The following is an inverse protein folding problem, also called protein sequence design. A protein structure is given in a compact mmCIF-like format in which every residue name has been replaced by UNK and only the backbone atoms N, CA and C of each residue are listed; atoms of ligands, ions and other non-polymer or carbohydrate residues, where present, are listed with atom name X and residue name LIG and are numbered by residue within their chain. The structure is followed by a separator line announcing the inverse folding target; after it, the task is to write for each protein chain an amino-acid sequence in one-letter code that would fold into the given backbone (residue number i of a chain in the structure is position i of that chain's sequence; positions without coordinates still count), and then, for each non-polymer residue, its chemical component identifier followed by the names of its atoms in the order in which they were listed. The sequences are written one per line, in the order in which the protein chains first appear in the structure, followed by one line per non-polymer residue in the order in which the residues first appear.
data_IF_041987468144
#
_entry.id   IF_041987468144
#
_cell.length_a   1.000
_cell.length_b   1.000
_cell.length_c   1.000
_cell.angle_alpha   90.00
_cell.angle_beta   90.00
_cell.angle_gamma   90.00
#
_symmetry.space_group_name_H-M   'P 1'
#
loop_
_entity.id
_entity.type
_entity.pdbx_description
1 polymer ?
#
# COMPACT_ATOMS: atom_id res chain seq x y z
N UNK A 1 -19.72 -16.25 -15.22
CA UNK A 1 -18.59 -17.07 -15.98
C UNK A 1 -17.46 -16.80 -14.35
N UNK A 2 -16.87 -17.59 -13.92
CA UNK A 2 -15.47 -17.37 -13.31
C UNK A 2 -14.48 -17.20 -14.19
N UNK A 3 -13.63 -16.26 -13.93
CA UNK A 3 -12.03 -15.95 -14.27
C UNK A 3 -11.21 -16.70 -13.86
N UNK A 4 -10.06 -17.56 -14.19
CA UNK A 4 -9.29 -18.03 -13.47
C UNK A 4 -7.66 -17.77 -13.87
N UNK A 5 -7.39 -16.94 -12.81
CA UNK A 5 -6.25 -16.37 -12.74
C UNK A 5 -5.12 -17.52 -12.29
N UNK A 6 -4.29 -18.23 -13.27
CA UNK A 6 -3.21 -19.22 -12.36
C UNK A 6 -1.77 -18.35 -12.33
N UNK A 7 -1.43 -18.40 -10.98
CA UNK A 7 0.09 -17.27 -10.69
C UNK A 7 0.95 -18.31 -9.49
N UNK A 8 0.83 -19.44 -9.92
CA UNK A 8 1.66 -20.31 -9.07
C UNK A 8 2.63 -20.44 -9.47
N UNK A 9 3.92 -20.83 -8.68
CA UNK A 9 5.28 -20.93 -9.12
C UNK A 9 5.58 -19.62 -9.73
N UNK A 10 4.95 -18.17 -9.16
CA UNK A 10 5.43 -16.77 -9.51
C UNK A 10 5.96 -16.25 -8.45
N UNK A 11 6.92 -15.60 -8.36
CA UNK A 11 7.74 -14.79 -7.92
C UNK A 11 7.34 -13.68 -7.60
N UNK A 12 7.20 -12.77 -6.32
CA UNK A 12 6.36 -11.05 -5.99
C UNK A 12 7.28 -10.20 -7.00
N UNK A 13 6.87 -9.18 -8.06
CA UNK A 13 5.69 -9.21 -7.68
C UNK A 13 4.38 -9.66 -8.97
N UNK A 14 4.76 -10.79 -9.73
CA UNK A 14 3.72 -11.32 -10.65
C UNK A 14 2.51 -11.52 -10.00
N UNK A 15 2.42 -12.88 -9.34
CA UNK A 15 0.83 -12.76 -8.87
C UNK A 15 0.44 -11.76 -8.57
N UNK A 16 0.36 -10.80 -8.19
CA UNK A 16 0.14 -9.37 -8.37
C UNK A 16 -0.22 -8.64 -9.50
N UNK A 17 0.23 -8.79 -10.36
CA UNK A 17 0.58 -8.34 -11.32
C UNK A 17 -0.42 -8.57 -12.56
N UNK A 18 -0.56 -10.26 -12.11
CA UNK A 18 -1.72 -10.82 -13.35
C UNK A 18 -2.88 -10.46 -12.28
N UNK A 19 -2.62 -10.72 -11.21
CA UNK A 19 -4.59 -10.44 -10.49
C UNK A 19 -4.95 -9.14 -11.02
N UNK A 20 -4.35 -8.03 -11.11
CA UNK A 20 -4.46 -6.77 -11.43
C UNK A 20 -4.91 -6.90 -12.65
N UNK A 21 -4.54 -7.39 -13.72
CA UNK A 21 -4.63 -7.62 -14.87
C UNK A 21 -6.24 -8.20 -15.44
N UNK A 22 -6.22 -8.98 -14.91
CA UNK A 22 -7.37 -10.23 -14.42
C UNK A 22 -8.40 -9.16 -14.18
N UNK A 23 -8.57 -8.78 -12.55
CA UNK A 23 -9.70 -7.73 -12.32
C UNK A 23 -10.14 -6.88 -13.14
N UNK A 24 -8.93 -5.92 -13.48
CA UNK A 24 -9.64 -4.90 -14.86
C UNK A 24 -10.50 -5.34 -15.71
N UNK A 25 -10.10 -6.54 -16.49
CA UNK A 25 -10.68 -7.65 -17.20
C UNK A 25 -12.17 -7.97 -17.00
N UNK A 26 -12.16 -8.07 -15.77
CA UNK A 26 -13.35 -8.69 -15.34
C UNK A 26 -14.38 -7.57 -15.05
N UNK A 27 -14.68 -6.60 -14.77
CA UNK A 27 -15.87 -6.00 -14.69
C UNK A 27 -16.41 -6.42 -13.78
N UNK A 28 -16.10 -6.64 -12.87
CA UNK A 28 -17.22 -7.22 -11.57
C UNK A 28 -17.44 -8.65 -11.09
N UNK A 29 -16.99 -9.44 -12.34
CA UNK A 29 -17.22 -10.93 -12.44
C UNK A 29 -16.12 -11.66 -11.91
N UNK A 30 -16.53 -12.92 -11.03
CA UNK A 30 -16.01 -13.04 -10.02
C UNK A 30 -14.33 -13.83 -10.54
N UNK A 31 -13.35 -13.95 -9.57
CA UNK A 31 -12.08 -14.61 -9.89
C UNK A 31 -11.91 -15.92 -9.25
N UNK A 32 -11.11 -16.68 -9.76
CA UNK A 32 -10.38 -17.45 -8.97
C UNK A 32 -8.64 -17.56 -9.37
N UNK A 33 -8.13 -16.58 -8.33
CA UNK A 33 -6.68 -16.50 -8.13
C UNK A 33 -5.95 -17.95 -7.23
N UNK A 34 -4.81 -18.34 -7.96
CA UNK A 34 -4.35 -19.53 -7.48
C UNK A 34 -2.62 -19.31 -7.53
N UNK A 35 -1.96 -19.36 -6.10
CA UNK A 35 -0.83 -19.10 -5.89
C UNK A 35 -0.36 -20.08 -5.03
N UNK A 36 1.46 -20.32 -4.82
CA UNK A 36 1.77 -21.74 -4.53
C UNK A 36 2.05 -21.57 -2.94
N UNK A 37 2.14 -20.38 -2.11
CA UNK A 37 2.59 -19.93 -1.07
C UNK A 37 1.91 -18.41 0.34
N UNK A 38 1.84 -18.53 0.96
CA UNK A 38 1.30 -17.88 1.96
C UNK A 38 1.28 -16.58 1.84
N UNK A 39 2.60 -15.98 1.69
CA UNK A 39 3.16 -14.85 0.72
C UNK A 39 2.27 -14.13 -0.46
N UNK A 40 2.23 -14.89 -1.27
CA UNK A 40 1.77 -14.63 -2.32
C UNK A 40 -0.06 -14.31 -2.30
N UNK A 41 -0.40 -15.34 -1.34
CA UNK A 41 -1.56 -15.88 -1.44
C UNK A 41 -2.05 -14.21 -0.39
N UNK A 42 -1.13 -13.97 0.88
CA UNK A 42 -1.59 -12.79 1.57
C UNK A 42 -1.12 -11.19 0.49
N UNK A 43 -0.32 -11.52 -0.71
CA UNK A 43 -0.11 -10.06 -1.36
C UNK A 43 -1.14 -9.62 -2.16
N UNK A 44 -1.71 -11.04 -2.69
CA UNK A 44 -3.10 -10.99 -3.71
C UNK A 44 -4.50 -10.75 -3.08
N UNK A 45 -4.61 -10.96 -1.83
CA UNK A 45 -5.65 -10.91 -0.94
C UNK A 45 -5.78 -9.48 -0.76
N UNK A 46 -4.89 -8.62 -0.77
CA UNK A 46 -4.57 -7.38 0.06
C UNK A 46 -4.66 -6.49 -1.36
N UNK A 47 -3.93 -7.17 -2.42
CA UNK A 47 -4.35 -6.20 -3.17
C UNK A 47 -5.78 -6.15 -3.80
N UNK A 48 -6.57 -7.21 -4.09
CA UNK A 48 -7.97 -7.14 -3.77
C UNK A 48 -8.72 -6.59 -3.10
N UNK A 49 -8.68 -6.66 -2.02
CA UNK A 49 -9.44 -5.55 -0.94
C UNK A 49 -9.12 -4.22 -1.42
N UNK A 50 -7.97 -4.09 -1.36
CA UNK A 50 -8.12 -2.58 -1.42
C UNK A 50 -8.32 -1.70 -3.42
N UNK A 51 -8.42 -3.07 -3.75
CA UNK A 51 -9.03 -2.77 -5.04
C UNK A 51 -10.62 -2.91 -5.30
N UNK A 52 -11.11 -2.67 -3.93
CA UNK A 52 -12.75 -2.61 -3.80
C UNK A 52 -13.01 -4.45 -4.09
N UNK A 53 -12.47 -5.54 -4.03
CA UNK A 53 -12.75 -6.51 -4.53
C UNK A 53 -13.44 -7.13 -2.85
N UNK A 54 -14.30 -7.84 -3.43
CA UNK A 54 -14.87 -8.27 -1.91
C UNK A 54 -14.61 -9.98 -1.91
N UNK A 55 -14.09 -10.83 -0.69
CA UNK A 55 -13.30 -11.90 -0.71
C UNK A 55 -14.46 -12.67 -0.73
N UNK A 56 -14.74 -13.85 -1.36
CA UNK A 56 -15.32 -14.62 -0.90
C UNK A 56 -14.64 -15.87 -0.12
N UNK A 57 -13.83 -16.74 -0.39
CA UNK A 57 -13.22 -17.33 0.47
C UNK A 57 -12.15 -18.14 -0.45
N UNK A 58 -11.08 -17.85 1.08
CA UNK A 58 -9.72 -18.85 0.54
C UNK A 58 -9.78 -20.44 0.72
N UNK A 59 -9.40 -20.88 -0.27
CA UNK A 59 -9.16 -22.63 0.26
C UNK A 59 -7.41 -22.79 -0.14
N UNK A 60 -7.23 -23.88 0.97
CA UNK A 60 -5.50 -24.41 0.82
C UNK A 60 -5.72 -25.39 0.27
N UNK A 61 -4.83 -26.21 -0.86
CA UNK A 61 -5.09 -27.08 -1.34
C UNK A 61 -3.41 -27.81 -1.67
N UNK A 62 -3.04 -28.45 -0.23
CA UNK A 62 -1.41 -28.99 -0.07
C UNK A 62 -1.32 -27.26 0.44
N UNK A 63 0.30 -27.40 -0.74
CA UNK A 63 0.99 -25.75 -0.88
C UNK A 63 0.25 -24.96 -1.50
N UNK A 64 -1.27 -25.01 -2.30
CA UNK A 64 -1.45 -23.78 -3.04
C UNK A 64 -2.61 -23.37 -2.50
N UNK A 65 -2.87 -22.32 -2.89
CA UNK A 65 -3.68 -21.58 -1.93
C UNK A 65 -4.66 -20.98 -3.85
N UNK A 66 -5.88 -21.15 -3.27
CA UNK A 66 -7.58 -20.60 -4.30
C UNK A 66 -7.92 -19.74 -3.48
N UNK A 67 -7.66 -18.64 -4.17
CA UNK A 67 -8.56 -17.11 -3.65
C UNK A 67 -9.61 -17.16 -4.68
N UNK A 68 -11.28 -16.44 -4.08
CA UNK A 68 -12.27 -16.55 -4.80
C UNK A 68 -12.65 -15.27 -4.49
N UNK A 69 -13.61 -14.67 -5.24
CA UNK A 69 -13.80 -13.41 -5.09
C UNK A 69 -15.56 -13.33 -5.06
N UNK A 70 -16.04 -12.67 -4.98
CA UNK A 70 -17.62 -12.27 -5.06
C UNK A 70 -17.84 -12.13 -6.52
N UNK A 71 -19.23 -12.25 -7.00
CA UNK A 71 -19.89 -11.48 -8.27
C UNK A 71 -20.33 -10.02 -7.70
N UNK A 72 -19.98 -9.21 -8.59
CA UNK A 72 -20.37 -7.46 -7.95
C UNK A 72 -21.00 -7.28 -9.37
N UNK A 73 -21.07 -7.57 -10.84
CA UNK A 73 -21.34 -7.37 -11.82
C UNK A 73 -22.50 -6.75 -11.97
N UNK A 74 -23.50 -7.20 -10.69
CA UNK A 74 -24.82 -6.73 -10.62
C UNK A 74 -25.77 -5.88 -10.14
N UNK A 75 -24.36 -5.08 -9.17
CA UNK A 75 -24.60 -3.96 -8.60
C UNK A 75 -24.16 -2.82 -9.54
N UNK A 76 -23.20 -3.04 -10.55
CA UNK A 76 -22.69 -2.07 -11.70
C UNK A 76 -24.33 -1.91 -12.58
N UNK A 77 -25.40 -2.60 -12.65
CA UNK A 77 -26.60 -2.63 -13.80
C UNK A 77 -27.52 -2.05 -12.58
N UNK A 78 -27.73 -1.78 -11.81
CA UNK A 78 -28.91 -1.60 -10.78
C UNK A 78 -29.36 -0.16 -10.40
N UNK A 79 -27.64 0.88 -10.72
CA UNK A 79 -27.27 1.95 -10.54
C UNK A 79 -27.54 3.24 -11.29
N UNK A 80 -27.78 2.53 -12.12
CA UNK A 80 -28.52 3.53 -14.13
C UNK A 80 -29.60 3.48 -14.26
N UNK A 81 -30.11 4.35 -13.07
CA UNK A 81 -31.76 5.31 -13.92
C UNK A 81 -31.56 6.20 -14.84
N UNK A 82 -32.15 6.20 -15.88
CA UNK A 82 -31.75 7.57 -16.83
C UNK A 82 -31.99 8.59 -16.06
N UNK A 83 -31.48 9.48 -15.48
CA UNK A 83 -31.60 10.96 -15.60
C UNK A 83 -32.04 11.57 -16.77
N UNK A 84 -32.85 12.34 -16.75
CA UNK A 84 -33.65 13.45 -17.99
C UNK A 84 -32.46 14.46 -18.70
N UNK A 85 -32.31 14.66 -19.20
CA UNK A 85 -31.34 15.41 -20.37
C UNK A 85 -31.24 16.71 -19.45
N UNK A 86 -30.47 17.36 -18.83
CA UNK A 86 -29.96 18.51 -18.54
C UNK A 86 -30.04 19.63 -19.47
N UNK A 87 -30.69 20.28 -19.48
CA UNK A 87 -31.11 21.79 -20.10
C UNK A 87 -29.05 22.31 -19.73
N UNK A 88 -29.40 22.90 -21.03
CA UNK A 88 -27.78 23.82 -21.10
C UNK A 88 -27.81 24.84 -19.95
N UNK A 89 -26.45 24.53 -19.07
CA UNK A 89 -25.85 25.44 -18.28
C UNK A 89 -24.91 27.06 -19.19
N UNK A 90 -25.45 28.05 -18.92
CA UNK A 90 -24.70 29.39 -19.20
C UNK A 90 -23.39 29.04 -18.30
N UNK A 91 -22.63 29.75 -19.09
CA UNK A 91 -21.02 29.98 -18.32
C UNK A 91 -21.15 30.89 -17.25
N UNK A 92 -20.99 30.45 -16.49
CA UNK A 92 -20.48 31.09 -15.00
C UNK A 92 -19.33 31.70 -14.50
N UNK A 93 -19.08 33.07 -14.68
CA UNK A 93 -17.79 34.19 -14.67
C UNK A 93 -17.71 33.35 -13.03
N UNK A 94 -16.05 33.44 -12.85
CA UNK A 94 -15.40 32.85 -11.60
C UNK A 94 -15.09 34.02 -10.88
N UNK A 95 -16.18 34.92 -10.23
CA UNK A 95 -16.29 35.30 -8.64
C UNK A 95 -16.03 35.60 -7.48
N UNK A 96 -14.87 34.66 -7.31
CA UNK A 96 -14.44 33.83 -5.97
C UNK A 96 -13.29 34.86 -5.53
N UNK A 97 -13.84 35.31 -4.33
CA UNK A 97 -13.07 36.16 -3.40
C UNK A 97 -12.46 35.04 -2.44
N UNK A 98 -11.50 34.36 -2.75
CA UNK A 98 -10.40 33.91 -1.70
C UNK A 98 -10.05 34.08 -0.37
N UNK A 99 -11.02 33.74 0.98
CA UNK A 99 -11.10 34.45 1.71
C UNK A 99 -9.75 33.12 2.36
N UNK A 100 -8.74 33.96 3.34
CA UNK A 100 -6.84 33.26 3.95
C UNK A 100 -7.56 32.55 4.87
N UNK A 101 -9.13 32.28 5.30
CA UNK A 101 -8.88 31.36 6.07
C UNK A 101 -9.09 30.39 6.15
N UNK A 102 -9.83 29.66 5.03
CA UNK A 102 -10.46 28.27 4.36
C UNK A 102 -9.01 27.26 4.18
N UNK A 103 -7.62 27.80 4.41
CA UNK A 103 -6.38 26.98 4.96
C UNK A 103 -6.70 26.02 5.66
N UNK A 104 -7.58 25.29 5.90
CA UNK A 104 -7.88 23.69 6.22
C UNK A 104 -7.13 22.65 5.53
N UNK A 105 -5.80 22.01 6.17
CA UNK A 105 -5.42 21.19 5.37
C UNK A 105 -6.28 20.16 4.70
N UNK A 106 -7.19 20.49 3.55
CA UNK A 106 -7.33 19.44 2.68
C UNK A 106 -6.47 18.59 3.24
N UNK A 107 -6.76 16.95 3.49
CA UNK A 107 -6.04 16.07 3.11
C UNK A 107 -5.83 15.33 1.63
N UNK A 108 -4.21 15.51 1.57
CA UNK A 108 -3.69 15.57 -0.24
C UNK A 108 -4.04 14.28 -0.53
N UNK A 109 -4.89 14.55 -1.89
CA UNK A 109 -4.63 13.49 -2.60
C UNK A 109 -3.35 11.80 -2.68
N UNK A 110 -3.91 11.15 -2.24
CA UNK A 110 -3.06 9.84 -2.17
C UNK A 110 -2.02 9.85 -3.42
N UNK A 111 -1.02 9.51 -3.26
CA UNK A 111 0.07 9.76 -4.06
C UNK A 111 1.39 11.34 -4.52
N UNK A 112 0.87 12.27 -3.33
CA UNK A 112 1.33 13.27 -3.83
C UNK A 112 2.06 13.65 -2.05
N UNK A 113 3.67 14.25 -2.41
CA UNK A 113 4.08 14.06 -1.18
C UNK A 113 5.47 13.41 -1.23
N UNK A 114 6.48 13.58 -0.19
CA UNK A 114 7.79 13.17 0.13
C UNK A 114 7.64 11.73 0.69
N UNK A 115 8.54 10.78 -0.18
CA UNK A 115 8.26 9.04 0.02
C UNK A 115 9.36 8.85 0.68
N UNK A 116 10.22 8.25 1.69
CA UNK A 116 11.16 7.57 2.29
C UNK A 116 11.29 6.20 1.97
N UNK A 117 12.21 5.91 1.06
CA UNK A 117 11.88 4.38 1.05
C UNK A 117 13.60 4.16 1.86
N UNK A 118 13.28 3.71 2.96
CA UNK A 118 13.99 2.73 3.70
C UNK A 118 14.42 1.19 3.48
N UNK A 119 15.81 1.29 2.81
CA UNK A 119 16.03 -0.02 2.27
C UNK A 119 17.41 -0.98 3.49
N UNK A 120 17.59 -0.44 4.50
CA UNK A 120 19.08 -1.07 5.63
C UNK A 120 18.76 -0.82 7.04
N UNK A 121 18.65 -1.42 7.40
CA UNK A 121 18.39 -0.92 9.02
C UNK A 121 19.82 -0.39 9.66
N UNK A 122 20.34 0.32 9.28
CA UNK A 122 21.18 1.70 9.22
C UNK A 122 21.76 2.62 8.06
N UNK A 123 22.21 3.51 8.55
CA UNK A 123 22.68 4.91 7.75
C UNK A 123 24.22 4.38 7.15
N UNK A 124 24.75 4.38 6.17
CA UNK A 124 25.78 4.62 6.01
C UNK A 124 27.10 3.20 6.10
N UNK A 125 28.05 3.25 6.18
CA UNK A 125 28.90 2.16 5.38
C UNK A 125 29.68 1.89 6.53
N UNK A 126 30.15 2.96 6.92
CA UNK A 126 31.17 2.99 8.05
C UNK A 126 31.61 2.14 9.09
N UNK A 127 30.64 2.28 10.59
CA UNK A 127 30.61 1.45 11.82
C UNK A 127 28.61 1.40 11.61
N UNK A 128 28.47 -0.07 11.84
CA UNK A 128 27.62 -0.28 11.74
C UNK A 128 26.97 0.17 13.24
N UNK A 129 27.69 -0.24 14.50
CA UNK A 129 26.42 0.74 15.85
C UNK A 129 26.14 2.25 15.26
N UNK A 130 27.36 2.85 14.59
CA UNK A 130 27.02 4.61 14.67
C UNK A 130 26.01 4.52 13.17
N UNK A 131 25.50 3.83 12.52
CA UNK A 131 24.60 3.52 11.32
C UNK A 131 23.51 3.52 11.85
N UNK A 132 23.42 2.25 12.97
CA UNK A 132 21.83 2.22 13.45
C UNK A 132 21.64 3.57 14.52
N UNK A 133 22.72 4.31 14.99
CA UNK A 133 22.18 5.29 16.07
C UNK A 133 21.72 6.40 15.07
N UNK A 134 22.33 6.77 14.15
CA UNK A 134 22.27 7.93 13.21
C UNK A 134 20.86 7.34 12.72
N UNK A 135 20.16 6.15 12.24
CA UNK A 135 19.13 5.89 11.35
C UNK A 135 17.78 6.12 12.47
N UNK A 136 18.13 5.73 13.79
CA UNK A 136 17.37 5.59 14.48
C UNK A 136 17.17 7.23 15.39
N UNK A 137 17.84 8.01 15.67
CA UNK A 137 17.72 9.50 15.72
C UNK A 137 17.08 10.08 14.58
N UNK A 138 17.46 9.76 13.15
CA UNK A 138 16.69 10.11 12.19
C UNK A 138 15.14 10.07 11.99
N UNK A 139 15.18 8.66 12.61
CA UNK A 139 13.35 8.25 12.20
C UNK A 139 12.43 9.25 13.16
N UNK A 140 13.66 9.47 14.53
CA UNK A 140 12.88 10.25 16.03
C UNK A 140 12.58 11.81 16.00
N UNK A 141 13.50 12.08 14.74
CA UNK A 141 13.25 13.31 14.41
C UNK A 141 12.15 14.11 13.18
N UNK A 142 11.68 12.90 12.49
CA UNK A 142 10.75 12.77 11.42
C UNK A 142 9.43 13.75 12.02
N UNK A 143 9.18 13.42 13.05
CA UNK A 143 7.71 14.07 13.67
C UNK A 143 8.20 15.47 14.17
N UNK A 144 8.93 15.63 14.27
CA UNK A 144 9.53 17.30 14.44
C UNK A 144 9.96 18.31 13.20
N UNK A 145 10.23 17.64 11.65
CA UNK A 145 10.59 18.30 10.77
C UNK A 145 9.27 19.44 10.46
N UNK A 146 9.60 20.53 9.85
CA UNK A 146 8.65 21.53 9.01
C UNK A 146 7.88 20.27 7.97
N UNK A 147 8.30 19.76 7.33
CA UNK A 147 8.30 19.38 6.13
C UNK A 147 8.55 17.97 6.23
N UNK A 148 7.16 17.21 6.61
CA UNK A 148 7.20 15.49 6.87
C UNK A 148 7.16 14.82 5.79
N UNK A 149 7.56 13.55 5.35
CA UNK A 149 7.31 12.22 4.52
C UNK A 149 5.61 11.95 4.68
N UNK A 150 4.93 11.78 3.56
CA UNK A 150 3.90 11.25 3.63
C UNK A 150 4.29 9.75 3.95
N UNK A 151 4.72 9.16 3.41
CA UNK A 151 5.02 7.60 3.42
C UNK A 151 6.36 7.36 3.65
N UNK A 152 6.75 6.03 4.35
CA UNK A 152 7.81 6.12 4.63
C UNK A 152 7.10 4.16 4.29
N UNK A 153 8.32 4.07 3.08
CA UNK A 153 8.61 2.14 2.52
C UNK A 153 9.75 1.66 3.12
N UNK A 154 9.45 0.56 3.85
CA UNK A 154 10.89 -0.27 4.06
C UNK A 154 10.41 -1.55 3.74
N UNK A 155 11.90 -1.86 3.03
CA UNK A 155 12.51 -2.88 2.51
C UNK A 155 13.61 -3.51 2.89
N UNK A 156 13.64 -4.56 2.49
CA UNK A 156 15.08 -5.15 2.96
C UNK A 156 15.70 -5.54 4.48
N UNK A 157 16.82 -5.48 4.81
CA UNK A 157 16.98 -5.18 6.32
C UNK A 157 15.86 -3.93 7.16
N UNK A 158 15.30 -3.20 6.05
CA UNK A 158 14.87 -1.78 6.85
C UNK A 158 13.47 -2.42 7.36
N UNK A 159 12.76 -3.33 7.09
CA UNK A 159 11.81 -4.38 7.65
C UNK A 159 11.68 -4.49 9.22
N UNK A 160 13.21 -4.83 9.70
CA UNK A 160 13.62 -4.55 11.21
C UNK A 160 13.52 -3.79 11.78
N UNK A 161 13.16 -2.40 11.49
CA UNK A 161 13.00 -1.43 11.84
C UNK A 161 11.54 -0.73 12.54
N UNK A 162 10.60 -1.77 12.13
CA UNK A 162 8.97 -1.33 12.48
C UNK A 162 8.29 -2.67 12.89
N UNK A 163 9.43 -3.91 13.62
CA UNK A 163 9.22 -5.49 14.18
C UNK A 163 9.67 -5.11 15.81
N UNK A 164 8.03 -5.63 16.69
CA UNK A 164 8.44 -5.59 18.25
C UNK A 164 9.95 -6.00 18.57
N UNK A 165 10.05 -5.14 19.43
CA UNK A 165 11.85 -5.20 20.10
C UNK A 165 12.84 -4.29 19.50
N UNK A 166 12.10 -3.81 18.20
CA UNK A 166 13.03 -2.74 17.73
C UNK A 166 12.84 -1.37 18.59
N UNK A 167 14.24 -0.18 18.55
CA UNK A 167 14.51 0.92 19.40
C UNK A 167 13.33 2.26 18.50
N UNK A 168 13.11 2.02 17.28
CA UNK A 168 12.34 2.61 16.25
C UNK A 168 11.10 2.21 16.50
N UNK A 169 10.52 1.50 16.95
CA UNK A 169 9.00 1.04 17.03
C UNK A 169 7.94 1.70 17.62
N UNK A 170 8.27 2.82 18.73
CA UNK A 170 7.93 3.72 19.87
C UNK A 170 7.44 5.38 18.31
N UNK A 171 8.77 5.55 17.55
CA UNK A 171 8.52 6.89 16.93
C UNK A 171 8.09 5.98 15.66
N UNK A 172 7.90 5.02 15.04
CA UNK A 172 6.98 4.56 14.01
C UNK A 172 5.56 4.82 14.34
N UNK A 173 5.39 4.33 15.31
CA UNK A 173 3.82 4.09 16.11
C UNK A 173 3.31 5.24 15.79
N UNK A 174 4.13 6.59 16.78
CA UNK A 174 4.17 8.16 16.92
C UNK A 174 3.63 8.70 15.62
N UNK A 175 4.29 8.27 14.17
CA UNK A 175 4.13 8.68 13.18
C UNK A 175 3.35 7.98 12.42
N UNK A 176 2.64 6.65 12.50
CA UNK A 176 1.32 6.41 11.81
C UNK A 176 0.17 7.06 12.72
N UNK A 177 0.14 6.96 14.01
CA UNK A 177 -0.98 7.88 14.73
C UNK A 177 -1.53 9.54 14.22
N UNK A 178 -0.05 10.02 13.72
CA UNK A 178 -0.53 11.66 13.20
C UNK A 178 -0.85 10.95 11.56
N UNK A 179 -0.80 10.33 11.13
CA UNK A 179 -1.50 9.51 9.79
C UNK A 179 -0.73 9.33 8.77
N UNK A 180 0.63 9.05 9.28
CA UNK A 180 1.74 8.67 8.23
C UNK A 180 1.63 7.29 7.89
N UNK A 181 1.62 6.90 6.13
CA UNK A 181 1.25 5.66 5.74
C UNK A 181 3.13 5.01 5.87
N UNK A 182 3.06 3.92 6.62
CA UNK A 182 4.08 3.45 7.19
C UNK A 182 4.03 1.92 6.06
N UNK A 183 4.47 1.75 5.42
CA UNK A 183 4.46 -0.19 4.02
C UNK A 183 5.82 -0.65 4.06
N UNK A 184 5.64 -1.90 4.83
CA UNK A 184 6.33 -2.79 5.21
C UNK A 184 6.18 -3.99 3.87
N UNK A 185 7.69 -4.37 3.68
CA UNK A 185 7.55 -5.12 2.12
C UNK A 185 7.09 -6.60 3.27
N UNK A 186 6.27 -7.23 2.41
CA UNK A 186 5.86 -8.79 3.01
C UNK A 186 6.71 -9.75 3.04
N UNK A 187 7.49 -10.05 1.19
CA UNK A 187 8.15 -10.92 0.83
C UNK A 187 9.87 -10.35 1.95
N UNK A 188 10.08 -9.06 2.30
CA UNK A 188 11.15 -9.27 3.23
C UNK A 188 11.23 -9.41 4.74
N UNK A 189 9.59 -9.27 5.32
CA UNK A 189 8.86 -9.89 6.76
C UNK A 189 9.25 -11.33 6.56
N UNK A 190 8.63 -11.83 5.52
CA UNK A 190 8.76 -13.51 5.47
C UNK A 190 10.30 -14.05 5.33
N UNK A 191 10.99 -13.49 4.49
CA UNK A 191 12.49 -14.04 4.23
C UNK A 191 13.53 -13.75 5.91
N UNK A 192 12.78 -12.59 6.48
CA UNK A 192 13.43 -12.73 8.02
C UNK A 192 12.80 -13.34 9.11
N UNK A 193 11.94 -13.88 8.71
CA UNK A 193 10.56 -14.95 9.63
C UNK A 193 10.11 -13.83 10.60
N UNK A 194 9.91 -12.38 10.16
CA UNK A 194 9.26 -11.42 10.82
C UNK A 194 7.79 -10.68 11.02
N UNK A 195 7.26 -11.47 9.92
CA UNK A 195 6.06 -11.44 9.52
C UNK A 195 4.93 -11.32 10.76
N UNK A 196 5.42 -11.67 11.49
CA UNK A 196 4.37 -12.30 13.25
C UNK A 196 4.63 -10.78 14.13
N UNK A 197 5.79 -10.47 13.93
CA UNK A 197 6.70 -9.67 14.62
C UNK A 197 6.02 -8.40 14.01
N UNK A 198 5.54 -7.69 13.35
CA UNK A 198 5.37 -6.73 13.10
C UNK A 198 4.70 -5.83 14.19
N UNK A 199 4.98 -4.64 14.47
CA UNK A 199 4.30 -3.71 15.37
C UNK A 199 3.92 -2.20 15.14
N UNK A 200 4.57 -1.79 13.28
CA UNK A 200 4.14 -0.52 12.94
C UNK A 200 4.25 -0.60 11.70
N UNK A 201 2.68 0.15 11.26
CA UNK A 201 2.55 0.06 9.77
C UNK A 201 1.95 -0.66 8.72
N UNK A 202 1.66 -1.00 7.68
CA UNK A 202 1.14 -2.20 6.90
C UNK A 202 1.77 -3.09 5.78
N UNK A 203 1.90 -4.89 6.32
CA UNK A 203 2.30 -5.18 5.53
C UNK A 203 1.99 -4.81 3.88
N UNK A 204 2.86 -4.89 3.17
CA UNK A 204 2.89 -4.70 1.65
C UNK A 204 3.46 -5.07 1.15
N UNK A 205 3.30 -4.88 -0.44
CA UNK A 205 4.41 -5.92 -1.48
C UNK A 205 4.66 -4.61 -2.42
N UNK A 206 5.77 -4.87 -3.66
CA UNK A 206 6.56 -4.52 -4.16
C UNK A 206 6.16 -3.96 -5.35
N UNK A 207 4.46 -4.26 -5.51
CA UNK A 207 3.70 -3.56 -6.86
C UNK A 207 3.30 -1.93 -5.78
N UNK A 208 2.61 -2.75 -4.88
CA UNK A 208 2.00 -1.04 -4.22
C UNK A 208 3.26 -0.32 -3.59
N UNK A 209 4.49 -0.50 -3.35
CA UNK A 209 5.61 -0.09 -2.89
C UNK A 209 6.00 1.46 -4.24
N UNK A 210 6.01 0.79 -5.29
CA UNK A 210 6.69 0.79 -6.50
C UNK A 210 5.56 1.75 -6.87
N UNK A 211 4.30 1.41 -6.99
CA UNK A 211 3.31 2.50 -7.26
C UNK A 211 3.08 3.64 -6.44
N UNK A 212 2.91 3.58 -4.85
CA UNK A 212 3.53 4.65 -4.14
C UNK A 212 4.99 5.78 -4.69
N UNK A 213 5.82 4.84 -4.51
CA UNK A 213 7.53 5.75 -4.91
C UNK A 213 7.17 6.80 -6.33
N UNK A 214 6.41 5.72 -7.23
CA UNK A 214 6.07 6.64 -8.63
C UNK A 214 5.27 7.63 -8.83
N UNK A 215 4.22 8.02 -7.90
CA UNK A 215 3.25 8.56 -7.44
C UNK A 215 3.87 9.51 -7.09
N UNK A 216 4.63 9.40 -6.08
CA UNK A 216 5.62 10.60 -5.50
C UNK A 216 6.12 11.69 -6.00
N UNK A 217 6.09 13.45 -5.45
CA UNK A 217 6.77 14.42 -6.09
C UNK A 217 8.17 14.19 -5.69
N UNK A 218 9.03 13.57 -4.64
CA UNK A 218 9.83 13.30 -4.28
C UNK A 218 10.53 11.87 -3.31
N UNK A 219 10.95 11.08 -4.32
CA UNK A 219 11.48 9.89 -3.42
C UNK A 219 13.11 10.13 -2.58
N UNK A 220 13.21 9.75 -1.73
CA UNK A 220 14.46 10.21 -0.78
C UNK A 220 14.92 8.68 -0.33
N UNK A 221 16.10 8.39 -0.62
CA UNK A 221 16.26 6.42 -0.65
C UNK A 221 17.49 6.78 1.01
N UNK A 222 16.99 5.93 1.85
CA UNK A 222 17.96 5.84 2.82
C UNK A 222 18.49 4.48 3.13
#
# INVERSE_FOLDING_TARGET
MIITVDARGLDCPKPVVKTKEAFERASGRPLLVMVSNATSRDNVIRFLKRSGAQIDRVEEQGSEFHIYTQDTSRELTESIEPTEPIESIEPIEPTVELNPEDYSCASQPAGTGTTLFITKDRIGLGSDELGTNLLRAFIATIKDLSVQPRTICFMNSGVKLAVTGAQTLVYLQELETKGMDLLVCGTCLSYFNLTQELGAGKISNMYDISEVMLKSTKVITI
#
